data_IF_675605215738
#
_entry.id   IF_675605215738
#
_cell.length_a   1.000
_cell.length_b   1.000
_cell.length_c   1.000
_cell.angle_alpha   90.00
_cell.angle_beta   90.00
_cell.angle_gamma   90.00
#
_symmetry.space_group_name_H-M   'P 1'
#
loop_
_entity.id
_entity.type
_entity.pdbx_description
1 polymer ?
#
# COMPACT_ATOMS: atom_id res chain seq x y z
N UNK A 1 -4.83 -10.81 -32.51
CA UNK A 1 -6.01 -9.98 -32.32
C UNK A 1 -6.20 -8.38 -31.68
N UNK A 2 -6.68 -7.56 -32.56
CA UNK A 2 -7.04 -6.59 -32.45
C UNK A 2 -8.05 -6.55 -31.53
N UNK A 3 -8.05 -5.83 -30.05
CA UNK A 3 -9.08 -5.93 -29.24
C UNK A 3 -9.80 -4.55 -29.38
N UNK A 4 -11.27 -5.05 -29.35
CA UNK A 4 -11.70 -3.46 -29.45
C UNK A 4 -11.76 -2.51 -28.37
N UNK A 5 -11.66 -1.33 -28.34
CA UNK A 5 -12.10 -0.21 -27.32
C UNK A 5 -12.70 -0.75 -26.29
N UNK A 6 -14.16 -0.99 -26.27
CA UNK A 6 -14.89 -1.33 -25.55
C UNK A 6 -14.43 -2.43 -24.40
N UNK A 7 -13.39 -3.44 -24.63
CA UNK A 7 -12.76 -4.63 -23.84
C UNK A 7 -11.43 -3.42 -22.75
N UNK A 8 -10.66 -2.85 -23.74
CA UNK A 8 -9.74 -1.66 -22.68
C UNK A 8 -10.27 -1.00 -21.81
N UNK A 9 -11.79 -0.52 -22.28
CA UNK A 9 -12.19 0.31 -21.04
C UNK A 9 -12.66 -0.32 -19.72
N UNK A 10 -13.20 -1.90 -20.18
CA UNK A 10 -13.75 -2.66 -19.15
C UNK A 10 -12.39 -2.57 -18.40
N UNK A 11 -11.50 -3.31 -18.71
CA UNK A 11 -9.80 -3.58 -17.94
C UNK A 11 -9.50 -2.34 -16.85
N UNK A 12 -9.67 -0.89 -17.68
CA UNK A 12 -9.12 -0.12 -17.29
C UNK A 12 -10.14 0.11 -15.48
N UNK A 13 -11.43 0.72 -15.95
CA UNK A 13 -12.60 0.98 -14.78
C UNK A 13 -12.70 -0.13 -13.85
N UNK A 14 -12.00 -1.56 -14.06
CA UNK A 14 -12.40 -2.70 -13.61
C UNK A 14 -10.79 -2.87 -12.27
N UNK A 15 -9.80 -2.26 -13.16
CA UNK A 15 -8.26 -1.79 -12.11
C UNK A 15 -8.55 -0.57 -11.71
N UNK A 16 -9.18 0.64 -11.89
CA UNK A 16 -9.47 1.66 -11.38
C UNK A 16 -10.21 1.29 -9.84
N UNK A 17 -10.94 0.93 -9.70
CA UNK A 17 -12.06 0.52 -8.87
C UNK A 17 -11.90 -0.78 -7.74
N UNK A 18 -10.51 -1.87 -8.69
CA UNK A 18 -9.72 -2.32 -7.45
C UNK A 18 -8.67 -1.80 -6.68
N UNK A 19 -7.81 -0.31 -7.37
CA UNK A 19 -6.91 -0.39 -6.64
C UNK A 19 -7.25 1.10 -5.56
N UNK A 20 -8.76 1.54 -5.44
CA UNK A 20 -9.16 2.46 -4.88
C UNK A 20 -9.37 1.48 -3.55
N UNK A 21 -10.61 0.08 -3.91
CA UNK A 21 -10.73 -0.50 -2.97
C UNK A 21 -9.49 -0.87 -2.02
N UNK A 22 -8.53 -1.43 -2.70
CA UNK A 22 -7.48 -1.59 -1.87
C UNK A 22 -6.73 -0.40 -0.83
N UNK A 23 -6.71 1.09 -1.75
CA UNK A 23 -6.50 1.96 -0.80
C UNK A 23 -6.95 2.36 0.50
N UNK A 24 -8.24 2.43 0.57
CA UNK A 24 -9.53 2.24 1.83
C UNK A 24 -9.14 1.28 2.52
N UNK A 25 -8.78 0.27 2.24
CA UNK A 25 -8.62 -0.82 3.32
C UNK A 25 -7.56 -0.66 3.92
N UNK A 26 -6.20 -0.18 3.24
CA UNK A 26 -5.36 -0.01 3.41
C UNK A 26 -5.18 1.77 4.79
N UNK A 27 -6.58 2.63 4.19
CA UNK A 27 -6.18 3.40 4.82
C UNK A 27 -7.91 3.51 6.21
N UNK A 28 -8.39 2.46 6.14
CA UNK A 28 -9.23 2.06 7.01
C UNK A 28 -8.57 1.21 8.61
N UNK A 29 -7.39 0.70 8.16
CA UNK A 29 -6.50 0.04 8.75
C UNK A 29 -5.59 0.99 9.56
N UNK A 30 -4.87 1.81 8.72
CA UNK A 30 -3.80 3.06 9.48
C UNK A 30 -5.14 3.72 10.72
N UNK A 31 -6.11 4.21 9.97
CA UNK A 31 -7.07 4.90 11.06
C UNK A 31 -7.42 4.28 12.66
N UNK A 32 -7.88 3.35 12.13
CA UNK A 32 -7.86 1.81 13.24
C UNK A 32 -6.13 2.05 14.41
N UNK A 33 -5.20 1.77 13.31
CA UNK A 33 -3.91 1.72 14.61
C UNK A 33 -3.48 3.61 14.99
N UNK A 34 -3.96 4.27 14.37
CA UNK A 34 -4.27 5.68 14.96
C UNK A 34 -4.89 5.44 16.33
N UNK A 35 -6.42 4.96 16.30
CA UNK A 35 -7.52 5.22 17.30
C UNK A 35 -6.80 4.35 18.57
N UNK A 36 -5.99 3.08 18.58
CA UNK A 36 -5.41 2.38 19.31
C UNK A 36 -4.02 3.24 19.64
N UNK A 37 -3.54 3.56 18.87
CA UNK A 37 -2.33 4.49 19.72
C UNK A 37 -2.76 5.88 20.13
N UNK A 38 -3.96 6.69 20.09
CA UNK A 38 -4.62 7.97 20.74
C UNK A 38 -4.46 7.17 22.14
N UNK A 39 -5.76 5.93 21.63
CA UNK A 39 -6.39 5.26 23.34
C UNK A 39 -5.13 4.70 24.28
N UNK A 40 -3.80 4.71 23.43
CA UNK A 40 -3.34 4.08 24.59
C UNK A 40 -2.22 5.00 25.11
N UNK A 41 -1.80 6.28 24.36
CA UNK A 41 -1.50 7.67 24.63
C UNK A 41 -1.79 8.57 25.92
N UNK A 42 -3.33 7.95 25.84
CA UNK A 42 -3.89 8.77 26.82
C UNK A 42 -4.03 7.95 27.85
N UNK A 43 -4.15 6.79 27.79
CA UNK A 43 -3.96 5.90 29.48
C UNK A 43 -2.66 5.71 30.12
N UNK A 44 -1.90 5.60 29.59
CA UNK A 44 -0.20 5.54 29.55
C UNK A 44 -0.13 6.80 30.01
N UNK A 45 -0.58 8.27 29.32
CA UNK A 45 -0.28 9.53 30.18
C UNK A 45 -0.24 9.83 31.76
N UNK A 46 -1.13 8.54 32.44
CA UNK A 46 -1.80 9.02 33.79
C UNK A 46 -0.62 8.09 34.44
N UNK A 47 0.23 8.98 35.61
CA UNK A 47 0.99 8.16 36.75
C UNK A 47 0.60 7.18 37.50
N UNK A 48 -0.77 7.14 37.66
CA UNK A 48 -1.43 6.21 38.39
C UNK A 48 -1.75 4.44 37.34
N UNK A 49 -1.99 5.23 36.45
CA UNK A 49 -2.40 4.09 35.42
C UNK A 49 -1.04 3.32 34.80
N UNK A 50 0.12 3.96 34.61
CA UNK A 50 1.62 3.50 34.58
C UNK A 50 1.71 2.39 35.76
N UNK A 51 1.87 3.39 37.12
CA UNK A 51 1.99 2.20 38.40
C UNK A 51 1.26 0.85 38.74
N UNK A 52 -0.27 1.27 37.89
CA UNK A 52 -0.64 -0.31 38.07
C UNK A 52 -0.59 -1.49 36.71
N UNK A 53 0.04 -0.55 35.80
CA UNK A 53 0.12 -1.18 34.71
C UNK A 53 1.71 -2.44 34.99
N UNK A 54 2.55 -1.42 36.05
CA UNK A 54 4.03 -2.31 36.34
C UNK A 54 3.86 -2.97 37.64
N UNK A 55 2.60 -2.71 38.18
CA UNK A 55 2.13 -3.67 39.33
C UNK A 55 1.41 -5.27 38.57
N UNK A 56 1.09 -4.84 37.48
CA UNK A 56 0.08 -6.02 36.89
C UNK A 56 0.81 -6.83 35.67
N UNK A 57 2.21 -5.93 35.24
CA UNK A 57 2.93 -7.03 34.40
C UNK A 57 2.70 -6.69 33.04
N UNK A 58 1.73 -5.48 33.01
CA UNK A 58 1.44 -4.72 31.62
C UNK A 58 1.88 -4.05 30.98
N UNK A 59 3.48 -3.62 31.70
CA UNK A 59 3.55 -1.93 31.49
C UNK A 59 4.58 -1.94 30.17
N UNK A 60 5.27 -3.46 29.60
CA UNK A 60 5.95 -3.76 28.09
C UNK A 60 4.44 -3.92 27.11
N UNK A 61 5.03 -2.72 26.38
CA UNK A 61 4.07 -2.67 24.95
C UNK A 61 4.89 -2.80 23.93
N UNK A 62 4.67 -3.25 22.99
CA UNK A 62 5.18 -3.74 21.27
C UNK A 62 6.24 -2.45 21.13
N UNK A 63 7.07 -2.29 20.47
CA UNK A 63 8.38 -1.32 20.33
C UNK A 63 7.60 -0.27 19.34
N UNK A 64 6.78 -1.22 17.82
CA UNK A 64 6.36 -0.79 17.17
C UNK A 64 4.88 0.60 17.47
N UNK A 65 4.47 0.26 18.42
CA UNK A 65 3.35 0.80 18.98
C UNK A 65 3.77 1.99 20.31
N UNK A 66 5.12 1.81 20.55
CA UNK A 66 6.06 2.69 21.79
C UNK A 66 6.56 3.63 20.84
N UNK A 67 7.14 3.42 19.42
CA UNK A 67 7.90 4.63 18.89
C UNK A 67 6.46 5.23 18.16
N UNK A 68 5.61 4.77 17.77
CA UNK A 68 4.09 5.33 17.29
C UNK A 68 3.71 6.41 18.30
N UNK A 69 4.15 6.70 19.47
CA UNK A 69 3.37 6.56 20.36
C UNK A 69 4.51 8.40 21.04
N UNK A 70 5.66 7.98 20.97
CA UNK A 70 6.39 9.00 20.58
C UNK A 70 6.57 9.86 19.51
N UNK A 71 5.54 9.61 18.62
CA UNK A 71 6.70 10.26 17.28
C UNK A 71 7.27 9.44 16.57
N UNK A 72 7.74 8.83 16.66
CA UNK A 72 9.33 8.06 15.92
C UNK A 72 8.99 7.69 15.19
N UNK A 73 9.38 7.92 13.33
CA UNK A 73 9.01 8.01 12.01
C UNK A 73 9.33 6.05 12.48
N UNK A 74 8.92 5.40 11.87
CA UNK A 74 8.93 3.95 11.84
C UNK A 74 10.11 3.55 10.75
N UNK A 75 10.96 2.74 11.36
CA UNK A 75 12.34 2.28 10.84
C UNK A 75 12.00 1.80 10.00
N UNK A 76 12.15 3.09 8.64
CA UNK A 76 12.50 2.25 7.37
C UNK A 76 12.83 0.93 7.23
N UNK A 77 12.31 -0.18 6.91
CA UNK A 77 12.70 -1.28 6.47
C UNK A 77 12.93 -1.38 5.06
N UNK A 78 14.08 -0.19 4.41
CA UNK A 78 14.41 0.06 3.43
C UNK A 78 15.43 -1.40 3.21
N UNK A 79 14.22 -2.07 2.41
CA UNK A 79 14.53 -2.93 1.23
C UNK A 79 14.47 -2.20 0.04
N UNK A 80 14.97 -1.53 -0.04
CA UNK A 80 15.46 -0.76 -1.43
C UNK A 80 16.68 -0.95 -1.39
N UNK A 81 17.24 -1.65 -2.07
CA UNK A 81 18.84 -1.27 -2.47
C UNK A 81 19.36 -0.11 -3.02
N UNK A 82 20.16 0.52 -1.72
CA UNK A 82 20.45 2.05 -1.79
C UNK A 82 22.07 1.46 -3.53
N UNK A 83 21.48 2.60 -4.44
CA UNK A 83 22.78 2.99 -5.33
C UNK A 83 23.30 1.31 -6.13
N UNK A 84 23.17 1.50 -7.34
CA UNK A 84 24.03 0.91 -8.51
C UNK A 84 23.94 2.17 -9.53
N UNK A 85 25.13 2.70 -9.25
CA UNK A 85 26.17 3.73 -10.12
C UNK A 85 24.89 4.27 -11.74
N UNK A 86 24.30 5.27 -11.50
CA UNK A 86 24.32 6.09 -13.10
C UNK A 86 24.67 5.98 -14.17
N UNK A 87 24.72 4.86 -14.59
CA UNK A 87 25.42 4.81 -16.28
C UNK A 87 24.62 5.20 -16.85
N UNK A 88 24.80 5.83 -17.91
CA UNK A 88 23.24 6.46 -19.04
C UNK A 88 22.49 5.57 -19.46
N UNK A 89 21.64 4.50 -18.72
CA UNK A 89 20.76 3.73 -19.06
C UNK A 89 20.15 3.87 -21.04
N UNK A 90 20.57 2.79 -21.69
CA UNK A 90 20.31 3.14 -23.23
C UNK A 90 18.68 2.86 -23.02
N UNK A 91 18.89 3.70 -23.86
CA UNK A 91 17.21 3.98 -24.17
C UNK A 91 16.49 2.22 -24.93
N UNK A 92 15.14 1.89 -24.77
CA UNK A 92 15.08 0.93 -25.04
C UNK A 92 15.41 -0.73 -24.74
N UNK A 93 16.52 -0.43 -23.35
CA UNK A 93 16.49 -1.83 -22.79
C UNK A 93 15.36 -1.90 -21.19
N UNK A 94 15.66 -3.67 -21.12
CA UNK A 94 15.11 -3.70 -19.61
C UNK A 94 15.80 -3.18 -18.69
N UNK A 95 15.32 -2.58 -17.71
CA UNK A 95 15.89 -2.43 -16.34
C UNK A 95 16.43 -3.69 -15.89
N UNK A 96 17.78 -3.83 -15.24
CA UNK A 96 18.00 -4.83 -14.35
C UNK A 96 17.12 -5.55 -12.99
N UNK A 97 16.36 -4.25 -12.51
CA UNK A 97 15.63 -4.34 -11.30
C UNK A 97 14.10 -5.40 -11.64
N UNK A 98 13.88 -4.95 -13.11
CA UNK A 98 12.83 -5.56 -13.50
C UNK A 98 12.79 -6.98 -13.50
N UNK A 99 14.01 -6.99 -14.08
CA UNK A 99 14.57 -8.39 -14.21
C UNK A 99 14.76 -9.05 -12.85
N UNK A 100 15.08 -8.43 -11.98
CA UNK A 100 14.94 -9.03 -10.50
C UNK A 100 13.64 -9.28 -10.34
N UNK A 101 12.91 -8.58 -10.14
CA UNK A 101 11.43 -8.09 -9.51
C UNK A 101 10.38 -9.32 -10.86
N UNK A 102 10.95 -9.94 -11.75
CA UNK A 102 9.84 -10.64 -12.65
C UNK A 102 10.50 -12.20 -12.57
N UNK A 103 12.15 -12.40 -12.25
CA UNK A 103 12.99 -13.46 -11.98
C UNK A 103 12.28 -14.80 -11.99
N UNK A 104 11.07 -14.64 -10.69
CA UNK A 104 10.04 -15.94 -10.73
C UNK A 104 9.02 -15.91 -11.17
N UNK A 105 8.64 -14.76 -12.20
CA UNK A 105 7.28 -14.74 -12.55
C UNK A 105 7.17 -15.54 -14.30
N UNK A 106 6.36 -16.33 -13.98
CA UNK A 106 5.53 -16.67 -15.65
C UNK A 106 5.18 -15.68 -16.31
N UNK A 107 5.70 -14.99 -17.45
CA UNK A 107 5.00 -14.13 -17.80
C UNK A 107 4.42 -14.62 -19.36
N UNK A 108 3.38 -14.11 -20.01
CA UNK A 108 2.79 -14.25 -21.34
C UNK A 108 3.81 -13.75 -22.40
N UNK A 109 3.89 -14.30 -23.53
CA UNK A 109 5.38 -14.53 -24.59
C UNK A 109 4.66 -12.60 -24.83
N UNK A 110 6.01 -11.75 -25.33
CA UNK A 110 5.81 -10.46 -25.41
C UNK A 110 5.92 -9.08 -24.50
N UNK A 111 5.82 -9.78 -23.04
CA UNK A 111 5.69 -9.18 -22.11
C UNK A 111 7.23 -8.00 -22.01
N UNK A 112 8.51 -8.74 -22.33
CA UNK A 112 9.03 -7.52 -22.24
C UNK A 112 9.41 -6.65 -23.74
N UNK A 113 9.14 -7.53 -24.20
CA UNK A 113 8.49 -6.22 -25.84
C UNK A 113 7.96 -5.45 -25.99
N UNK A 114 6.70 -5.00 -24.90
CA UNK A 114 6.03 -3.93 -24.08
C UNK A 114 6.67 -3.20 -23.39
N UNK A 115 7.54 -4.07 -22.19
CA UNK A 115 8.41 -2.64 -21.25
C UNK A 115 9.10 -2.44 -21.79
N UNK A 116 10.07 -2.59 -22.93
CA UNK A 116 10.83 -2.06 -23.83
C UNK A 116 10.13 -0.91 -24.63
N UNK A 117 8.98 -0.46 -24.32
CA UNK A 117 8.23 0.77 -24.77
C UNK A 117 8.60 2.08 -23.82
N UNK A 118 8.99 1.75 -22.86
CA UNK A 118 8.97 2.64 -21.63
C UNK A 118 10.11 2.49 -20.99
N UNK A 119 9.90 4.44 -20.39
CA UNK A 119 11.54 4.35 -19.99
C UNK A 119 11.55 3.33 -18.43
N UNK A 120 12.88 3.47 -17.90
CA UNK A 120 13.14 2.49 -17.49
C UNK A 120 12.53 2.81 -15.56
N UNK A 121 11.79 4.32 -15.39
CA UNK A 121 11.24 3.71 -13.87
C UNK A 121 9.34 3.55 -14.56
N UNK A 122 9.41 3.49 -15.69
CA UNK A 122 7.89 3.10 -15.41
C UNK A 122 8.08 1.65 -15.92
N UNK A 123 9.33 1.26 -16.69
CA UNK A 123 9.20 -0.05 -16.27
C UNK A 123 9.25 -1.01 -14.68
N UNK A 124 9.24 -0.57 -14.16
CA UNK A 124 9.34 -1.12 -12.31
C UNK A 124 8.28 -1.20 -12.09
N UNK A 125 7.76 0.31 -12.52
CA UNK A 125 6.28 0.63 -12.04
C UNK A 125 4.98 -0.27 -12.50
N UNK A 126 5.33 -0.91 -13.93
CA UNK A 126 4.50 -1.57 -14.62
C UNK A 126 4.30 -3.15 -13.48
N UNK A 127 5.90 -3.59 -13.52
CA UNK A 127 6.37 -4.79 -13.05
C UNK A 127 5.91 -5.18 -11.63
N UNK A 128 5.53 -3.61 -11.10
CA UNK A 128 5.20 -4.16 -9.65
C UNK A 128 3.59 -4.10 -9.75
N UNK A 129 3.32 -3.13 -10.49
CA UNK A 129 1.67 -3.04 -10.22
C UNK A 129 1.07 -4.67 -10.76
N UNK A 130 1.84 -5.28 -11.60
CA UNK A 130 1.28 -6.56 -12.21
C UNK A 130 1.50 -7.97 -10.89
N UNK A 131 2.82 -7.59 -10.44
CA UNK A 131 3.14 -8.62 -9.42
C UNK A 131 1.55 -8.79 -8.32
N UNK A 132 1.64 -7.02 -7.95
CA UNK A 132 0.40 -7.04 -7.32
C UNK A 132 -1.02 -7.58 -7.84
N UNK A 133 -1.15 -7.40 -8.83
CA UNK A 133 -2.25 -7.39 -9.37
C UNK A 133 -2.21 -9.14 -9.05
N UNK A 134 -1.87 -10.05 -9.34
CA UNK A 134 -1.82 -11.59 -9.31
C UNK A 134 -1.12 -12.14 -10.65
N UNK A 135 -2.02 -12.97 -11.27
CA UNK A 135 -1.46 -13.64 -12.36
C UNK A 135 -1.56 -12.42 -13.74
N UNK A 136 -0.02 -12.72 -14.34
CA UNK A 136 0.62 -12.20 -15.60
C UNK A 136 -0.69 -11.64 -16.71
N UNK A 137 -1.31 -10.85 -17.12
CA UNK A 137 -2.09 -10.58 -17.93
C UNK A 137 -1.30 -9.59 -19.31
N UNK A 138 -0.78 -9.92 -20.68
CA UNK A 138 -0.06 -8.98 -21.00
C UNK A 138 -1.46 -7.80 -22.05
N UNK A 139 -2.56 -8.15 -21.64
CA UNK A 139 -3.78 -7.12 -21.55
C UNK A 139 -3.40 -6.25 -21.02
N UNK A 140 -3.39 -6.43 -19.74
CA UNK A 140 -2.91 -5.37 -18.60
C UNK A 140 -1.70 -4.76 -18.98
N UNK A 141 -0.77 -5.45 -19.27
CA UNK A 141 0.29 -4.63 -19.16
C UNK A 141 0.44 -3.75 -20.92
N UNK A 142 -0.56 -3.85 -21.83
CA UNK A 142 -1.35 -3.44 -22.75
C UNK A 142 -1.75 -1.66 -22.69
N UNK A 143 -2.64 -2.35 -21.92
CA UNK A 143 -4.10 -1.11 -21.01
C UNK A 143 -2.68 -0.12 -20.39
N UNK A 144 -1.67 -0.23 -19.60
CA UNK A 144 -0.73 0.15 -18.74
C UNK A 144 0.25 0.85 -20.02
N UNK A 145 0.42 0.40 -20.80
CA UNK A 145 1.76 1.24 -21.62
C UNK A 145 1.14 2.02 -22.75
N UNK A 146 -0.13 1.74 -23.21
CA UNK A 146 -0.94 2.70 -23.90
C UNK A 146 -1.46 4.20 -23.20
N UNK A 147 -2.13 3.97 -21.43
CA UNK A 147 -1.85 4.71 -20.74
C UNK A 147 -0.91 5.64 -19.94
N UNK A 148 -0.01 5.63 -21.12
CA UNK A 148 1.75 6.00 -20.25
C UNK A 148 1.86 7.38 -20.81
N UNK A 149 2.01 8.08 -20.12
CA UNK A 149 2.64 9.64 -20.47
C UNK A 149 3.96 9.47 -21.31
N UNK A 150 3.55 10.41 -22.51
CA UNK A 150 4.30 10.90 -23.36
C UNK A 150 6.18 10.90 -22.46
N UNK A 151 6.25 11.95 -21.95
CA UNK A 151 7.48 12.02 -20.47
C UNK A 151 7.78 10.47 -20.83
N UNK A 152 7.14 9.55 -20.20
CA UNK A 152 7.86 8.29 -19.94
C UNK A 152 7.81 6.78 -21.00
N UNK A 153 7.33 7.35 -22.21
CA UNK A 153 7.78 6.68 -23.09
C UNK A 153 9.08 6.99 -24.46
N UNK A 154 9.60 5.34 -24.61
CA UNK A 154 10.61 5.65 -25.46
C UNK A 154 10.47 6.50 -26.75
N UNK A 155 10.56 7.83 -27.10
CA UNK A 155 10.41 8.59 -28.08
C UNK A 155 9.89 8.22 -29.51
N UNK A 156 10.14 6.74 -29.71
CA UNK A 156 10.16 6.69 -31.32
C UNK A 156 8.78 5.37 -31.18
N UNK A 157 7.91 5.31 -30.24
CA UNK A 157 7.15 4.24 -30.10
C UNK A 157 5.68 4.54 -29.23
N UNK A 158 4.79 4.71 -30.64
CA UNK A 158 3.32 5.37 -29.83
C UNK A 158 2.73 3.50 -29.94
N UNK A 159 2.47 2.94 -28.52
CA UNK A 159 1.35 2.27 -28.02
C UNK A 159 -0.24 2.42 -28.32
N UNK A 160 -0.45 3.19 -29.52
CA UNK A 160 -2.08 4.16 -29.16
C UNK A 160 -2.75 3.38 -29.98
N UNK A 161 -2.93 2.04 -30.87
CA UNK A 161 -3.45 0.97 -31.78
C UNK A 161 -4.41 1.05 -30.97
N UNK A 162 -4.48 0.80 -29.70
CA UNK A 162 -5.44 0.16 -28.69
C UNK A 162 -6.67 1.30 -28.26
N UNK A 163 -6.13 2.60 -28.15
CA UNK A 163 -7.10 3.69 -27.81
C UNK A 163 -7.50 4.78 -28.51
N UNK A 164 -7.15 4.34 -30.23
CA UNK A 164 -7.16 5.17 -31.33
C UNK A 164 -8.62 6.07 -31.24
N UNK A 165 -9.83 5.27 -31.30
CA UNK A 165 -10.90 5.97 -31.02
C UNK A 165 -11.60 6.58 -30.13
N UNK A 166 -10.56 6.98 -29.07
CA UNK A 166 -11.24 7.92 -27.70
C UNK A 166 -11.17 9.42 -28.52
N UNK A 167 -11.61 10.63 -27.66
CA UNK A 167 -11.05 11.69 -27.91
C UNK A 167 -9.43 12.05 -27.09
N UNK A 168 -9.11 12.70 -27.53
CA UNK A 168 -7.51 13.26 -27.07
C UNK A 168 -8.19 13.68 -25.34
N UNK A 169 -8.68 13.99 -25.18
CA UNK A 169 -9.33 14.99 -23.60
C UNK A 169 -9.70 13.20 -23.08
N UNK A 170 -10.22 12.29 -23.63
CA UNK A 170 -10.63 11.10 -22.62
C UNK A 170 -9.36 10.36 -22.56
N UNK A 171 -8.62 10.84 -23.24
CA UNK A 171 -7.48 10.08 -23.28
C UNK A 171 -6.47 10.10 -22.17
N UNK A 172 -6.24 11.68 -22.13
CA UNK A 172 -5.42 12.56 -20.60
C UNK A 172 -6.32 12.47 -19.99
N UNK A 173 -7.19 12.11 -19.73
CA UNK A 173 -8.49 11.96 -18.31
C UNK A 173 -7.65 10.77 -18.07
N UNK A 174 -7.82 9.67 -18.80
CA UNK A 174 -8.03 8.29 -18.16
C UNK A 174 -5.82 8.45 -17.84
N UNK A 175 -5.36 8.93 -18.60
CA UNK A 175 -3.97 8.37 -17.97
C UNK A 175 -3.41 9.35 -16.96
N UNK A 176 -4.09 10.66 -16.59
CA UNK A 176 -3.50 11.25 -15.23
C UNK A 176 -4.48 10.38 -14.05
N UNK A 177 -5.79 9.90 -14.27
CA UNK A 177 -6.59 8.86 -12.80
C UNK A 177 -5.90 8.11 -12.80
N UNK A 178 -5.07 6.65 -14.17
CA UNK A 178 -4.78 5.80 -13.83
C UNK A 178 -3.09 6.24 -13.51
N UNK A 179 -2.38 7.27 -13.70
CA UNK A 179 -1.26 7.27 -12.68
C UNK A 179 -1.51 7.82 -11.49
N UNK A 180 -2.34 8.96 -10.96
CA UNK A 180 -2.64 8.83 -9.68
C UNK A 180 -3.60 7.71 -9.08
N UNK A 181 -3.44 6.96 -9.54
CA UNK A 181 -4.34 5.85 -8.85
C UNK A 181 -3.20 4.80 -8.53
N UNK A 182 -1.97 4.47 -9.50
CA UNK A 182 -1.24 3.56 -9.82
C UNK A 182 0.06 3.92 -8.78
N UNK A 183 0.42 5.39 -8.11
CA UNK A 183 0.85 5.59 -6.99
C UNK A 183 0.35 5.39 -6.17
N UNK A 184 -0.67 5.91 -5.73
CA UNK A 184 -1.88 6.07 -4.63
C UNK A 184 -1.54 4.47 -4.02
N UNK A 185 -1.73 3.60 -5.44
CA UNK A 185 -1.63 1.98 -4.78
C UNK A 185 -0.65 1.42 -4.58
N UNK A 186 0.55 2.08 -5.18
CA UNK A 186 1.98 1.36 -4.90
C UNK A 186 2.38 2.04 -3.37
N UNK A 187 1.61 3.17 -3.22
CA UNK A 187 2.20 3.56 -1.39
C UNK A 187 1.64 3.03 -0.61
N UNK A 188 0.27 2.19 -1.05
CA UNK A 188 -0.72 1.50 0.07
C UNK A 188 -0.05 0.35 0.28
N UNK A 189 0.25 -0.32 -0.94
CA UNK A 189 1.02 -1.45 -0.97
C UNK A 189 1.88 -1.53 -0.09
N UNK A 190 3.47 -1.07 -0.12
CA UNK A 190 4.62 -0.65 0.87
C UNK A 190 4.31 -0.62 1.99
N UNK A 191 2.86 0.38 2.50
CA UNK A 191 2.67 0.17 3.86
C UNK A 191 1.90 -0.50 4.41
N UNK A 192 0.92 -1.75 3.93
CA UNK A 192 -0.04 -2.50 3.72
C UNK A 192 0.86 -3.53 5.40
N UNK A 193 1.67 -4.11 5.20
CA UNK A 193 2.82 -5.58 5.82
C UNK A 193 2.90 -4.78 7.05
N UNK A 194 3.75 -3.46 7.01
CA UNK A 194 4.40 -2.51 8.41
C UNK A 194 3.20 -2.73 9.06
N UNK A 195 2.06 -2.03 8.49
CA UNK A 195 0.95 -1.51 9.18
C UNK A 195 -0.22 -2.46 9.77
N UNK A 196 -0.04 -3.69 8.86
CA UNK A 196 -1.02 -4.76 9.45
C UNK A 196 -0.07 -5.77 10.83
N UNK A 197 1.03 -5.50 10.83
CA UNK A 197 1.87 -6.28 11.91
C UNK A 197 1.99 -5.21 13.22
N UNK A 198 1.84 -4.39 12.78
CA UNK A 198 1.85 -3.32 13.79
C UNK A 198 0.38 -3.62 14.69
N UNK A 199 -0.71 -3.02 13.83
CA UNK A 199 -2.33 -3.21 14.10
C UNK A 199 -2.58 -4.26 15.06
N UNK A 200 -1.31 -5.79 14.43
CA UNK A 200 -1.81 -7.11 15.04
C UNK A 200 -0.84 -6.59 16.68
N UNK A 201 0.25 -6.47 16.88
CA UNK A 201 0.61 -6.33 18.00
C UNK A 201 -0.22 -5.31 18.68
N UNK A 202 -0.28 -4.24 18.79
CA UNK A 202 -1.28 -3.18 19.17
C UNK A 202 -2.19 -3.77 19.69
N UNK A 203 -3.29 -4.30 18.73
CA UNK A 203 -4.26 -5.09 19.37
C UNK A 203 -4.61 -5.63 20.22
N UNK A 204 -3.50 -6.61 20.25
CA UNK A 204 -2.85 -7.84 21.07
C UNK A 204 -2.60 -7.62 22.39
N UNK A 205 -1.59 -6.25 22.78
CA UNK A 205 -1.61 -5.69 23.54
C UNK A 205 -2.74 -5.04 24.64
N UNK A 206 -3.72 -4.57 23.31
CA UNK A 206 -4.67 -3.26 23.93
C UNK A 206 -5.88 -4.82 24.54
N UNK A 207 -5.96 -5.97 23.76
CA UNK A 207 -6.74 -7.22 24.61
C UNK A 207 -6.59 -7.23 25.76
N UNK A 208 -4.83 -7.67 26.34
CA UNK A 208 -4.23 -7.98 27.56
C UNK A 208 -4.85 -6.88 28.57
N UNK A 209 -4.65 -5.65 28.11
CA UNK A 209 -5.28 -4.55 28.63
C UNK A 209 -6.77 -4.83 29.50
N UNK A 210 -7.65 -5.16 28.60
CA UNK A 210 -9.34 -5.03 28.52
C UNK A 210 -9.39 -6.37 29.21
N UNK A 211 -8.75 -7.34 29.29
CA UNK A 211 -9.11 -8.67 30.03
C UNK A 211 -8.17 -8.40 31.64
N UNK A 212 -7.78 -7.64 31.90
CA UNK A 212 -7.22 -7.20 33.28
C UNK A 212 -8.32 -6.40 33.98
N UNK A 213 -9.33 -7.06 35.23
CA UNK A 213 -10.32 -6.32 35.89
C UNK A 213 -9.65 -5.06 36.42
N UNK A 214 -8.57 -4.65 36.56
CA UNK A 214 -8.14 -3.88 37.84
C UNK A 214 -7.73 -3.04 36.44
N UNK A 215 -7.72 -2.75 35.44
CA UNK A 215 -7.54 -1.88 34.52
C UNK A 215 -8.64 -1.72 34.09
N UNK A 216 -9.44 -2.63 33.68
CA UNK A 216 -11.21 -1.88 33.11
C UNK A 216 -11.55 -1.28 34.39
N UNK A 217 -11.28 -1.55 35.85
CA UNK A 217 -12.19 -0.97 36.80
C UNK A 217 -11.43 0.57 37.16
N UNK A 218 -10.44 0.52 36.54
CA UNK A 218 -9.16 2.10 36.72
C UNK A 218 -9.85 2.76 35.35
N UNK A 219 -10.17 2.26 34.33
CA UNK A 219 -10.97 2.97 32.98
C UNK A 219 -11.95 3.18 33.11
N UNK A 220 -12.99 2.49 33.47
CA UNK A 220 -14.93 2.61 33.95
C UNK A 220 -14.41 4.02 34.67
N UNK A 221 -13.70 4.34 36.10
CA UNK A 221 -13.79 5.64 37.15
C UNK A 221 -13.49 6.70 35.96
N UNK A 222 -11.95 6.25 35.46
CA UNK A 222 -11.19 7.68 35.14
C UNK A 222 -11.46 8.03 33.98
N UNK A 223 -11.76 7.45 32.79
CA UNK A 223 -12.20 7.14 31.68
C UNK A 223 -13.98 7.18 31.64
N UNK A 224 -15.10 7.16 32.10
CA UNK A 224 -16.05 7.14 31.61
C UNK A 224 -16.80 7.25 30.58
N UNK A 225 -16.05 8.63 29.96
CA UNK A 225 -17.04 8.42 28.75
C UNK A 225 -16.18 8.19 27.33
N UNK A 226 -15.11 7.29 27.73
CA UNK A 226 -14.32 6.39 26.82
C UNK A 226 -14.60 4.94 26.65
N UNK A 227 -15.04 4.35 27.89
CA UNK A 227 -14.91 2.99 28.25
C UNK A 227 -15.58 2.70 26.62
N UNK A 228 -16.84 2.66 26.12
CA UNK A 228 -17.66 1.82 25.29
C UNK A 228 -16.13 2.20 23.91
N UNK A 229 -15.56 3.26 23.83
CA UNK A 229 -14.05 3.20 22.78
C UNK A 229 -13.26 2.54 22.81
N UNK A 230 -12.98 2.05 24.00
CA UNK A 230 -11.78 1.03 24.82
C UNK A 230 -12.91 -0.22 24.32
N UNK A 231 -13.58 -0.84 24.56
CA UNK A 231 -14.44 -1.70 24.42
C UNK A 231 -14.05 -2.36 22.57
N UNK A 232 -14.52 -1.13 22.26
CA UNK A 232 -14.60 -1.59 20.44
C UNK A 232 -13.64 -1.63 19.77
N UNK A 233 -12.55 -0.82 20.73
CA UNK A 233 -11.23 -1.24 20.60
C UNK A 233 -10.28 -2.35 20.15
N UNK A 234 -10.89 -3.20 21.59
CA UNK A 234 -10.81 -4.76 21.80
C UNK A 234 -11.54 -5.40 21.08
N UNK A 235 -11.12 -6.83 20.59
CA UNK A 235 -12.02 -7.82 19.99
C UNK A 235 -12.06 -7.70 18.25
N UNK A 236 -11.53 -7.02 18.09
CA UNK A 236 -11.85 -6.83 16.37
C UNK A 236 -9.94 -7.46 15.80
N UNK A 237 -9.54 -8.65 16.42
CA UNK A 237 -8.18 -9.26 15.50
C UNK A 237 -8.89 -10.62 15.32
N UNK A 238 -9.01 -10.50 13.96
CA UNK A 238 -9.10 -11.26 12.46
C UNK A 238 -10.61 -12.55 12.50
N UNK A 239 -11.42 -12.15 11.76
CA UNK A 239 -12.15 -12.66 10.79
C UNK A 239 -11.56 -13.17 9.76
#
# INVERSE_FOLDING_TARGET
MRRSTPELLRLYDAECKRKRVFIEEVEELDERLDRITVAVRLITGDRQFRALLLSEGLATMPNTLARRISGSPPAQTSTHPTSAEASPRSTGEICPEVLGLLRDCIGPAGLFALLRLVLPVRQIEIARLMIARGPVSLNYVKMLVALTPPSLLIKDIRPQDEIASLSEDRRAEMESELARLSRAFLNALDRRGPASLELVAASRYFDRLMDNSKVVRFLARNFPGRFEDFHNLAGIVLR
#
